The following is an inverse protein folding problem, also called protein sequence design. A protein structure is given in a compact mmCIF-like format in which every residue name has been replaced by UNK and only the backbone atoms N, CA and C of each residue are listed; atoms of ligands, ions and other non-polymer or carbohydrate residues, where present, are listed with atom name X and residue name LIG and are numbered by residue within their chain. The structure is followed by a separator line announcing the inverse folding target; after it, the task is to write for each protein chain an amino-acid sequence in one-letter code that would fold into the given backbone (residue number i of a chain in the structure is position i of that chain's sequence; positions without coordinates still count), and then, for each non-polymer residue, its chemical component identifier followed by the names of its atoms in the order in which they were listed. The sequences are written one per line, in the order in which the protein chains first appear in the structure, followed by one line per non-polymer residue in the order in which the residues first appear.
data_IF_709731634848
#
_entry.id   IF_709731634848
#
_cell.length_a   1.000
_cell.length_b   1.000
_cell.length_c   1.000
_cell.angle_alpha   90.00
_cell.angle_beta   90.00
_cell.angle_gamma   90.00
#
_symmetry.space_group_name_H-M   'P 1'
#
loop_
_entity.id
_entity.type
_entity.pdbx_description
1 polymer ?
#
# COMPACT_ATOMS: atom_id res chain seq x y z
N UNK A 1 1.35 16.68 26.09
CA UNK A 1 0.02 17.65 25.85
C UNK A 1 -0.66 16.95 24.55
N UNK A 2 -1.99 15.85 24.72
CA UNK A 2 -2.42 15.54 24.33
C UNK A 2 -3.17 16.69 23.09
N UNK A 3 -2.98 16.82 22.20
CA UNK A 3 -3.64 17.71 20.91
C UNK A 3 -5.50 16.82 21.08
N UNK A 4 -6.41 17.82 21.50
CA UNK A 4 -7.83 16.79 21.15
C UNK A 4 -7.66 16.58 20.02
N UNK A 5 -7.88 15.40 19.82
CA UNK A 5 -8.23 14.77 18.51
C UNK A 5 -9.19 15.75 18.15
N UNK A 6 -9.53 16.10 16.66
CA UNK A 6 -10.97 16.60 15.70
C UNK A 6 -11.84 15.51 16.12
N UNK A 7 -13.20 16.21 16.23
CA UNK A 7 -13.79 15.36 16.43
C UNK A 7 -14.34 15.38 15.17
N UNK A 8 -14.33 14.82 14.64
CA UNK A 8 -14.65 14.08 13.24
C UNK A 8 -16.36 14.91 12.87
N UNK A 9 -16.42 15.66 11.57
CA UNK A 9 -18.04 16.21 11.64
C UNK A 9 -18.48 15.05 11.03
N UNK A 10 -20.09 15.33 11.42
CA UNK A 10 -20.93 14.00 11.24
C UNK A 10 -21.37 13.30 9.93
N UNK A 11 -21.12 12.49 9.62
CA UNK A 11 -21.18 11.75 8.03
C UNK A 11 -19.44 11.81 7.51
N UNK A 12 -18.55 12.50 8.26
CA UNK A 12 -17.09 12.08 7.34
C UNK A 12 -16.78 10.76 7.00
N UNK A 13 -16.99 10.03 8.38
CA UNK A 13 -16.66 8.46 7.81
C UNK A 13 -17.27 7.90 6.55
N UNK A 14 -18.81 8.15 7.03
CA UNK A 14 -19.54 7.31 5.15
C UNK A 14 -18.79 8.14 4.11
N UNK A 15 -18.97 9.06 3.94
CA UNK A 15 -17.81 9.79 2.99
C UNK A 15 -16.80 9.53 2.46
N UNK A 16 -15.87 9.10 3.35
CA UNK A 16 -14.55 8.57 3.44
C UNK A 16 -14.61 7.26 2.59
N UNK A 17 -15.49 5.70 3.14
CA UNK A 17 -16.18 4.85 2.74
C UNK A 17 -16.39 5.28 0.98
N UNK A 18 -17.34 5.42 0.64
CA UNK A 18 -17.41 6.28 -0.10
C UNK A 18 -16.85 6.92 -1.24
N UNK A 19 -15.37 7.36 -0.62
CA UNK A 19 -14.07 7.71 -1.61
C UNK A 19 -13.37 6.37 -2.44
N UNK A 20 -13.00 5.93 -1.15
CA UNK A 20 -12.59 4.40 -0.96
C UNK A 20 -13.52 3.71 -2.22
N UNK A 21 -14.09 3.64 -2.03
CA UNK A 21 -15.17 2.41 -2.83
C UNK A 21 -15.05 2.65 -4.59
N UNK A 22 -15.18 3.96 -4.80
CA UNK A 22 -14.85 4.75 -6.12
C UNK A 22 -13.88 4.87 -6.69
N UNK A 23 -12.59 5.07 -5.60
CA UNK A 23 -11.21 4.74 -6.10
C UNK A 23 -11.15 3.17 -6.52
N UNK A 24 -11.67 2.39 -5.60
CA UNK A 24 -11.58 1.07 -5.99
C UNK A 24 -11.94 0.65 -7.26
N UNK A 25 -13.53 0.80 -7.49
CA UNK A 25 -14.20 0.92 -8.35
C UNK A 25 -13.70 1.22 -9.91
N UNK A 26 -12.81 2.18 -9.89
CA UNK A 26 -12.40 2.80 -10.73
C UNK A 26 -10.89 2.08 -11.39
N UNK A 27 -10.30 1.33 -10.22
CA UNK A 27 -8.75 1.24 -10.41
C UNK A 27 -9.14 -0.39 -10.90
N UNK A 28 -10.12 -1.10 -10.71
CA UNK A 28 -11.12 -2.21 -10.17
C UNK A 28 -11.30 -2.25 -12.65
N UNK A 29 -11.99 -1.11 -12.93
CA UNK A 29 -12.09 -0.70 -14.54
C UNK A 29 -10.79 -0.96 -15.51
N UNK A 30 -9.64 -0.39 -15.09
CA UNK A 30 -8.69 -0.26 -15.44
C UNK A 30 -7.68 -1.81 -15.56
N UNK A 31 -7.48 -2.60 -14.04
CA UNK A 31 -7.68 -3.51 -14.23
C UNK A 31 -8.18 -4.46 -14.97
N UNK A 32 -9.46 -4.14 -15.51
CA UNK A 32 -10.16 -5.13 -16.02
C UNK A 32 -9.99 -4.80 -17.79
N UNK A 33 -9.91 -3.39 -18.05
CA UNK A 33 -9.17 -2.99 -19.55
C UNK A 33 -7.72 -4.37 -19.59
N UNK A 34 -6.89 -3.77 -18.43
CA UNK A 34 -5.69 -4.27 -18.65
C UNK A 34 -5.65 -6.08 -19.02
N UNK A 35 -6.63 -6.75 -18.59
CA UNK A 35 -7.40 -8.34 -18.89
C UNK A 35 -7.80 -8.53 -20.31
N UNK A 36 -8.62 -7.18 -20.88
CA UNK A 36 -9.44 -7.38 -22.01
C UNK A 36 -8.00 -7.26 -23.27
N UNK A 37 -7.31 -6.23 -22.77
CA UNK A 37 -6.56 -6.04 -23.65
C UNK A 37 -5.26 -6.99 -23.86
N UNK A 38 -4.83 -7.90 -22.99
CA UNK A 38 -4.34 -9.04 -22.95
C UNK A 38 -4.95 -10.38 -23.35
N UNK A 39 -6.28 -10.38 -23.87
CA UNK A 39 -6.77 -11.11 -24.13
C UNK A 39 -6.86 -11.17 -25.68
N UNK A 40 -6.37 -12.19 -26.14
CA UNK A 40 -6.14 -12.21 -27.96
C UNK A 40 -7.62 -12.47 -28.83
N UNK A 41 -8.78 -13.05 -27.84
CA UNK A 41 -9.90 -13.37 -28.08
C UNK A 41 -10.92 -12.04 -28.49
N UNK A 42 -10.55 -11.00 -27.78
CA UNK A 42 -11.26 -9.70 -27.66
C UNK A 42 -10.94 -8.61 -29.20
N UNK A 43 -11.42 -8.55 -30.09
CA UNK A 43 -11.70 -8.12 -31.14
C UNK A 43 -11.26 -6.41 -31.00
N UNK A 44 -10.73 -5.65 -31.84
CA UNK A 44 -10.68 -4.28 -31.90
C UNK A 44 -11.95 -3.47 -31.19
N UNK A 45 -13.64 -4.09 -31.74
CA UNK A 45 -14.44 -3.01 -31.89
C UNK A 45 -14.62 -3.31 -29.86
N UNK A 46 -14.48 -4.46 -29.64
CA UNK A 46 -14.81 -4.90 -28.27
C UNK A 46 -14.35 -3.87 -27.35
N UNK A 47 -12.56 -3.71 -27.69
CA UNK A 47 -11.97 -2.95 -26.94
C UNK A 47 -12.47 -1.56 -27.12
N UNK A 48 -12.42 -0.62 -28.51
CA UNK A 48 -13.43 0.44 -28.44
C UNK A 48 -14.50 1.09 -27.80
N UNK A 49 -16.04 -0.08 -27.22
CA UNK A 49 -16.48 -0.12 -27.02
C UNK A 49 -16.78 0.22 -24.82
N UNK A 50 -15.48 -0.13 -24.94
CA UNK A 50 -15.25 -0.87 -23.26
C UNK A 50 -14.66 0.97 -22.33
N UNK A 51 -13.84 1.64 -24.05
CA UNK A 51 -12.67 2.59 -23.50
C UNK A 51 -13.17 3.65 -22.89
N UNK A 52 -14.74 4.44 -23.23
CA UNK A 52 -15.39 5.70 -22.79
C UNK A 52 -15.83 5.38 -21.07
N UNK A 53 -15.89 4.02 -20.64
CA UNK A 53 -16.69 4.29 -19.62
C UNK A 53 -15.54 4.11 -18.51
N UNK A 54 -14.54 3.13 -19.02
CA UNK A 54 -13.15 3.07 -18.66
C UNK A 54 -12.38 4.18 -18.39
N UNK A 55 -12.46 5.52 -19.39
CA UNK A 55 -11.83 6.75 -18.97
C UNK A 55 -12.33 7.52 -18.34
N UNK A 56 -14.03 7.68 -18.33
CA UNK A 56 -15.19 8.21 -17.39
C UNK A 56 -14.69 7.92 -16.15
N UNK A 57 -14.13 6.45 -15.84
CA UNK A 57 -13.73 5.73 -14.55
C UNK A 57 -12.43 6.37 -13.75
N UNK A 58 -11.38 6.75 -15.15
CA UNK A 58 -9.88 7.35 -14.89
C UNK A 58 -10.00 8.33 -14.48
N UNK A 59 -11.18 9.56 -14.70
CA UNK A 59 -11.32 10.86 -14.84
C UNK A 59 -11.19 11.38 -13.50
N UNK A 60 -11.84 10.67 -12.58
CA UNK A 60 -12.16 10.48 -11.00
C UNK A 60 -11.01 10.48 -10.18
N UNK A 61 -9.85 9.03 -10.62
CA UNK A 61 -8.96 9.07 -9.80
C UNK A 61 -8.39 9.91 -8.79
N UNK A 62 -7.85 11.10 -9.63
CA UNK A 62 -7.09 12.16 -8.49
C UNK A 62 -7.95 12.89 -7.86
N UNK A 63 -9.30 13.09 -7.95
CA UNK A 63 -10.25 13.46 -7.35
C UNK A 63 -10.71 13.00 -5.77
N UNK A 64 -10.64 11.61 -5.87
CA UNK A 64 -10.60 10.80 -5.20
C UNK A 64 -9.66 10.05 -4.04
N UNK A 65 -8.39 10.40 -4.75
CA UNK A 65 -7.39 10.15 -4.48
C UNK A 65 -6.90 11.25 -3.16
N UNK A 66 -7.06 12.56 -4.21
CA UNK A 66 -6.84 13.91 -3.19
C UNK A 66 -7.28 13.74 -2.17
N UNK A 67 -8.64 13.86 -1.99
CA UNK A 67 -9.69 13.57 -1.18
C UNK A 67 -9.95 12.73 0.01
N UNK A 68 -9.01 11.48 -0.16
CA UNK A 68 -8.70 11.06 0.83
C UNK A 68 -7.14 10.74 1.52
N UNK A 69 -6.60 11.37 0.81
CA UNK A 69 -5.29 12.00 1.15
C UNK A 69 -5.74 13.09 1.94
N UNK A 70 -6.25 13.93 1.81
CA UNK A 70 -6.57 15.70 2.34
C UNK A 70 -7.05 15.04 3.68
N UNK A 71 -8.17 13.98 4.24
CA UNK A 71 -8.75 13.58 5.39
C UNK A 71 -7.37 12.91 6.00
N UNK A 72 -6.49 12.15 5.65
CA UNK A 72 -5.52 10.97 6.19
C UNK A 72 -4.95 12.40 6.43
N UNK A 73 -3.90 12.97 6.01
CA UNK A 73 -3.00 14.26 6.21
C UNK A 73 -3.51 15.09 7.48
N UNK A 74 -4.96 15.24 7.55
CA UNK A 74 -5.52 16.27 8.63
C UNK A 74 -5.78 15.62 10.07
N UNK A 75 -5.29 14.31 10.25
CA UNK A 75 -5.07 13.32 11.38
C UNK A 75 -3.67 12.85 11.53
N UNK A 76 -3.01 12.98 10.60
CA UNK A 76 -1.42 12.76 10.72
C UNK A 76 -0.19 13.95 11.69
N UNK A 77 0.77 13.37 11.64
CA UNK A 77 1.48 14.49 12.66
C UNK A 77 2.15 15.30 11.53
N UNK A 78 2.44 14.63 10.28
CA UNK A 78 2.66 15.87 9.16
C UNK A 78 2.19 15.50 7.79
N UNK A 79 2.26 16.29 7.03
CA UNK A 79 2.06 16.09 5.58
C UNK A 79 2.65 15.73 4.86
N UNK A 80 3.86 15.25 4.75
CA UNK A 80 4.57 14.67 4.15
C UNK A 80 4.18 13.48 3.35
N UNK A 81 3.85 12.75 4.10
CA UNK A 81 3.48 11.31 2.74
C UNK A 81 2.37 11.43 2.34
N UNK A 82 1.41 12.03 2.78
CA UNK A 82 0.28 12.13 2.00
C UNK A 82 0.39 13.43 0.70
N UNK A 83 1.31 13.96 0.75
CA UNK A 83 1.79 15.04 -0.32
C UNK A 83 2.69 14.58 -1.36
N UNK A 84 3.70 13.47 -0.69
CA UNK A 84 4.75 12.60 -1.50
C UNK A 84 3.76 11.48 -2.30
N UNK A 85 2.52 11.05 -1.70
CA UNK A 85 2.24 10.07 -2.18
C UNK A 85 1.32 10.43 -2.91
N UNK A 86 0.40 11.68 -3.29
CA UNK A 86 -0.42 12.13 -4.11
C UNK A 86 0.50 12.76 -5.48
N UNK A 87 1.72 13.42 -4.94
CA UNK A 87 2.37 13.69 -6.41
C UNK A 87 3.34 12.49 -7.26
N UNK A 88 3.22 11.54 -6.61
CA UNK A 88 3.35 10.12 -7.12
C UNK A 88 2.53 9.85 -7.79
N UNK A 89 1.04 9.70 -7.81
CA UNK A 89 -0.76 8.91 -8.33
C UNK A 89 -0.45 9.89 -9.04
N UNK A 90 -0.77 11.43 -9.11
CA UNK A 90 -1.22 12.11 -10.30
C UNK A 90 -0.45 11.92 -11.44
N UNK A 91 0.81 12.25 -11.65
CA UNK A 91 1.53 11.79 -12.99
C UNK A 91 1.27 10.73 -13.85
N UNK A 92 0.90 9.63 -13.29
CA UNK A 92 0.10 8.44 -13.72
C UNK A 92 -1.15 8.06 -13.82
N UNK A 93 -1.93 9.07 -13.58
CA UNK A 93 -3.43 9.01 -13.73
C UNK A 93 -3.37 9.73 -14.99
N UNK A 94 -2.48 10.76 -15.00
CA UNK A 94 -2.29 11.62 -16.44
C UNK A 94 -2.18 11.24 -17.58
N UNK A 95 -0.96 9.96 -17.29
CA UNK A 95 -0.61 9.29 -18.29
C UNK A 95 -1.77 8.15 -18.80
N UNK A 96 -1.95 7.49 -17.89
CA UNK A 96 -3.19 6.73 -18.20
C UNK A 96 -4.74 7.64 -19.10
N UNK A 97 -4.91 8.36 -18.68
CA UNK A 97 -5.73 9.33 -19.50
C UNK A 97 -5.55 10.35 -20.22
N UNK A 98 -4.70 10.04 -20.72
CA UNK A 98 -3.81 10.43 -21.95
C UNK A 98 -3.59 9.36 -23.24
N UNK A 99 -3.33 8.23 -22.85
CA UNK A 99 -3.15 7.36 -23.74
C UNK A 99 -4.74 6.71 -23.99
N UNK A 100 -5.83 6.44 -23.04
CA UNK A 100 -7.00 5.97 -23.17
C UNK A 100 -8.08 7.54 -24.19
N UNK A 101 -7.62 8.49 -23.86
CA UNK A 101 -7.92 9.98 -24.50
C UNK A 101 -7.37 9.44 -26.31
N UNK A 102 -6.20 9.22 -26.20
CA UNK A 102 -5.38 9.00 -27.91
C UNK A 102 -6.29 7.81 -28.37
N UNK A 103 -6.77 6.71 -27.72
CA UNK A 103 -7.53 5.47 -28.41
C UNK A 103 -8.77 5.42 -28.59
N UNK A 104 -9.32 7.02 -28.04
CA UNK A 104 -10.77 6.96 -28.08
C UNK A 104 -11.12 7.76 -29.86
N UNK A 105 -9.81 8.55 -29.78
CA UNK A 105 -10.38 9.34 -31.38
C UNK A 105 -9.73 8.32 -32.68
N UNK A 106 -9.50 7.34 -32.60
CA UNK A 106 -8.75 6.80 -33.78
C UNK A 106 -9.26 4.95 -33.53
N UNK A 107 -9.19 4.35 -34.58
CA UNK A 107 -9.12 3.19 -34.58
C UNK A 107 -8.29 1.79 -34.17
N UNK A 108 -8.29 1.25 -33.40
CA UNK A 108 -7.62 0.55 -32.14
C UNK A 108 -6.86 -0.29 -33.35
N UNK A 109 -5.86 0.09 -33.77
CA UNK A 109 -4.96 -1.03 -34.72
C UNK A 109 -3.77 -2.03 -33.48
N UNK A 110 -3.17 -3.06 -34.26
CA UNK A 110 -2.39 -3.51 -33.76
C UNK A 110 -1.40 -2.64 -32.68
N UNK A 111 -0.37 -1.88 -32.88
CA UNK A 111 0.07 -0.97 -32.32
C UNK A 111 -0.14 -0.01 -31.42
N UNK A 112 -1.45 0.38 -31.82
CA UNK A 112 -2.20 1.27 -30.74
C UNK A 112 -2.65 0.09 -29.58
N UNK A 113 -3.04 -0.67 -30.17
CA UNK A 113 -3.37 -2.27 -28.87
C UNK A 113 -2.02 -2.00 -28.22
N UNK A 114 -1.31 -2.56 -28.41
CA UNK A 114 0.38 -2.84 -27.94
C UNK A 114 0.91 -1.48 -26.89
N UNK A 115 0.74 -0.29 -27.50
CA UNK A 115 0.78 1.02 -26.70
C UNK A 115 0.20 1.11 -25.50
N UNK A 116 -1.10 0.84 -25.77
CA UNK A 116 -1.88 0.82 -24.90
C UNK A 116 -2.24 -0.33 -23.56
N UNK A 117 -2.11 -1.54 -24.04
CA UNK A 117 -1.55 -2.60 -23.29
C UNK A 117 -0.27 -2.81 -22.13
N UNK A 118 0.70 -1.85 -22.71
CA UNK A 118 2.18 -1.53 -22.21
C UNK A 118 1.68 -0.39 -21.11
N UNK A 119 1.28 0.39 -21.49
CA UNK A 119 0.91 1.51 -20.12
C UNK A 119 0.08 1.36 -19.23
N UNK A 120 -1.44 0.53 -19.58
CA UNK A 120 -2.48 0.27 -18.59
C UNK A 120 -2.22 -0.93 -17.69
N UNK A 121 -1.30 -1.81 -18.43
CA UNK A 121 -0.81 -2.62 -17.34
C UNK A 121 0.53 -2.24 -16.13
N UNK A 122 1.14 -1.21 -16.83
CA UNK A 122 2.55 -0.98 -15.92
C UNK A 122 1.79 0.10 -15.05
N UNK A 123 0.72 1.06 -15.05
CA UNK A 123 0.03 2.17 -14.64
C UNK A 123 -1.18 1.56 -13.78
N UNK A 124 -2.07 0.81 -13.99
CA UNK A 124 -2.85 -0.02 -12.80
C UNK A 124 -2.22 -0.42 -11.73
N UNK A 125 -0.89 -1.39 -11.91
CA UNK A 125 -0.27 -1.59 -11.07
C UNK A 125 0.65 -1.02 -10.20
N UNK A 126 1.09 0.06 -10.27
CA UNK A 126 1.15 1.55 -9.86
C UNK A 126 0.43 2.53 -8.59
N UNK A 127 -0.75 2.48 -9.70
CA UNK A 127 -1.70 2.95 -8.64
C UNK A 127 -2.52 2.06 -7.58
N UNK A 128 -2.17 0.59 -8.02
CA UNK A 128 -2.93 0.07 -6.90
C UNK A 128 -1.93 0.00 -5.82
N UNK A 129 -0.68 0.10 -5.86
CA UNK A 129 0.29 -0.06 -5.22
C UNK A 129 0.64 1.68 -4.25
N UNK A 130 -0.24 2.68 -5.50
CA UNK A 130 -0.45 3.89 -4.65
C UNK A 130 -1.95 3.88 -3.85
N UNK A 131 -2.93 3.03 -4.13
CA UNK A 131 -4.30 2.73 -3.00
C UNK A 131 -3.59 2.17 -2.05
N UNK A 132 -3.06 0.91 -1.50
CA UNK A 132 -2.25 0.28 -1.07
C UNK A 132 -1.53 1.11 0.26
N UNK A 133 -1.27 1.87 -0.46
CA UNK A 133 -0.02 3.31 0.82
C UNK A 133 -1.69 3.93 1.32
N UNK A 134 -2.23 4.41 0.59
CA UNK A 134 -3.42 5.09 1.35
C UNK A 134 -4.67 4.57 2.18
N UNK A 135 -4.37 2.97 1.78
CA UNK A 135 -4.76 2.31 2.81
C UNK A 135 -3.87 2.20 4.13
N UNK A 136 -3.11 1.81 4.11
CA UNK A 136 -1.81 2.27 5.09
C UNK A 136 -2.26 3.11 6.00
N UNK A 137 -1.85 4.39 5.61
CA UNK A 137 -1.97 5.32 6.17
C UNK A 137 -3.26 5.97 6.65
N UNK A 138 -4.49 5.47 6.23
CA UNK A 138 -5.82 5.73 6.32
C UNK A 138 -5.95 4.12 7.86
N UNK A 139 -5.25 2.90 7.44
CA UNK A 139 -5.60 2.46 8.93
C UNK A 139 -4.34 3.14 9.77
N UNK A 140 -3.28 3.57 9.39
CA UNK A 140 -2.65 4.62 10.85
C UNK A 140 -3.65 5.51 11.67
N UNK A 141 -4.28 5.70 10.57
CA UNK A 141 -5.10 7.12 11.82
C UNK A 141 -6.47 6.51 12.51
N UNK A 142 -6.87 5.54 12.15
CA UNK A 142 -8.13 5.23 12.43
C UNK A 142 -8.26 4.09 13.16
N UNK A 143 -7.14 2.62 12.88
CA UNK A 143 -7.12 1.52 13.63
C UNK A 143 -7.48 1.52 15.03
N UNK A 144 -7.61 0.58 15.97
CA UNK A 144 -7.67 0.60 17.12
C UNK A 144 -6.07 -0.02 17.37
N UNK A 145 -5.51 0.56 18.86
CA UNK A 145 -4.84 -0.31 19.29
C UNK A 145 -5.15 -1.18 19.93
N UNK A 146 -4.51 -2.20 19.95
CA UNK A 146 -5.20 -3.50 20.82
C UNK A 146 -3.63 -3.61 21.37
N UNK A 147 -3.67 -4.47 23.03
CA UNK A 147 -2.60 -4.94 23.77
C UNK A 147 -2.50 -6.92 23.12
N UNK A 148 -1.14 -7.13 22.62
CA UNK A 148 -1.32 -8.48 21.57
C UNK A 148 0.64 -8.46 22.42
N UNK A 149 0.18 -9.78 22.65
CA UNK A 149 2.09 -10.49 22.71
C UNK A 149 2.57 -10.33 21.03
N UNK A 150 3.72 -9.87 21.27
CA UNK A 150 4.37 -9.84 19.78
C UNK A 150 4.44 -10.95 19.02
N UNK A 151 4.83 -12.22 19.27
CA UNK A 151 4.40 -13.22 18.62
C UNK A 151 3.52 -13.91 17.95
N UNK A 152 2.23 -13.50 18.74
CA UNK A 152 1.03 -13.70 18.54
C UNK A 152 0.86 -12.41 17.19
N UNK A 153 1.34 -10.94 17.41
CA UNK A 153 0.70 -10.37 16.33
C UNK A 153 1.27 -10.63 15.13
N UNK A 154 2.43 -11.15 14.74
CA UNK A 154 3.13 -11.70 13.91
C UNK A 154 2.07 -13.06 12.70
N UNK A 155 1.86 -13.89 14.34
CA UNK A 155 1.08 -15.05 14.01
C UNK A 155 -0.45 -14.64 13.03
N UNK A 156 -0.96 -13.59 13.84
CA UNK A 156 -2.69 -12.92 13.34
C UNK A 156 -2.03 -12.28 12.12
N UNK A 157 -1.34 -11.79 11.83
CA UNK A 157 -1.00 -11.43 10.35
C UNK A 157 -0.90 -12.14 9.47
N UNK A 158 -0.72 -13.68 9.58
CA UNK A 158 -1.11 -14.49 9.02
C UNK A 158 -2.73 -14.88 8.68
N UNK A 159 -3.53 -14.41 9.30
CA UNK A 159 -4.88 -14.97 9.00
C UNK A 159 -5.47 -14.34 8.26
N UNK A 160 -5.27 -12.81 8.09
CA UNK A 160 -6.06 -12.37 6.84
C UNK A 160 -6.18 -12.90 5.52
N UNK A 161 -7.34 -13.22 5.35
CA UNK A 161 -7.69 -13.42 3.50
C UNK A 161 -7.64 -12.50 2.64
N UNK A 162 -6.70 -11.28 2.93
CA UNK A 162 -6.23 -10.55 1.89
C UNK A 162 -5.48 -11.65 0.56
N UNK A 163 -6.09 -11.69 -0.67
CA UNK A 163 -5.94 -12.20 -1.94
C UNK A 163 -4.35 -11.31 -1.74
N UNK A 164 -3.86 -10.97 -1.24
CA UNK A 164 -2.55 -10.28 -1.84
C UNK A 164 -1.31 -10.80 -1.44
N UNK A 165 0.02 -10.48 -1.93
CA UNK A 165 1.51 -11.38 -2.02
C UNK A 165 1.88 -11.52 -0.58
N UNK A 166 2.21 -12.20 -0.33
CA UNK A 166 2.76 -12.23 1.11
C UNK A 166 3.85 -12.58 0.83
N UNK A 167 5.19 -12.55 2.09
CA UNK A 167 6.62 -13.06 2.04
C UNK A 167 7.04 -14.04 3.40
N UNK A 168 7.31 -14.85 3.43
CA UNK A 168 7.67 -15.39 4.56
C UNK A 168 8.84 -14.84 5.22
N UNK A 169 9.18 -14.79 6.63
CA UNK A 169 9.85 -13.88 7.61
C UNK A 169 9.93 -15.82 9.01
N UNK A 170 11.05 -15.37 9.19
CA UNK A 170 11.65 -16.30 10.20
C UNK A 170 10.89 -15.24 11.51
N UNK A 171 10.46 -15.85 12.80
CA UNK A 171 10.41 -14.86 14.07
C UNK A 171 10.71 -16.18 14.93
N UNK A 172 12.19 -15.32 15.50
CA UNK A 172 13.07 -16.00 17.02
C UNK A 172 12.36 -16.32 17.77
N UNK A 173 12.47 -17.23 18.69
CA UNK A 173 12.12 -17.79 19.48
C UNK A 173 11.95 -16.85 20.81
N UNK A 174 12.96 -16.13 21.07
CA UNK A 174 13.21 -14.93 22.08
C UNK A 174 11.82 -13.55 21.85
N UNK A 175 11.32 -14.05 20.72
CA UNK A 175 9.96 -12.65 20.31
C UNK A 175 9.02 -12.72 21.53
N UNK A 176 9.45 -12.50 22.75
CA UNK A 176 8.29 -11.97 24.12
C UNK A 176 8.12 -10.54 24.67
N UNK A 177 6.93 -10.61 24.45
CA UNK A 177 6.14 -9.31 25.28
C UNK A 177 5.36 -8.98 24.95
N UNK A 178 4.34 -7.85 25.39
CA UNK A 178 3.29 -7.32 25.32
C UNK A 178 3.57 -5.79 25.02
N UNK A 179 2.93 -5.51 23.63
CA UNK A 179 2.83 -4.18 23.11
C UNK A 179 1.21 -3.69 22.79
N UNK A 180 1.39 -2.66 22.96
CA UNK A 180 0.05 -1.52 22.62
C UNK A 180 -0.43 -0.85 21.22
N UNK A 181 -0.19 -1.23 19.98
CA UNK A 181 -0.70 -1.02 18.82
C UNK A 181 -1.03 -1.45 18.06
N UNK A 182 -1.65 -0.80 16.73
CA UNK A 182 -2.33 -0.92 15.64
C UNK A 182 -1.52 -2.18 14.75
N UNK A 183 -2.36 -3.62 15.11
CA UNK A 183 -1.33 -5.02 14.21
C UNK A 183 -1.68 -5.44 12.75
N UNK A 184 -2.52 -4.13 12.46
CA UNK A 184 -2.29 -3.82 10.85
C UNK A 184 -1.30 -3.22 10.38
N UNK A 185 -1.40 -2.03 10.91
CA UNK A 185 -0.11 -1.35 10.46
C UNK A 185 0.93 -1.69 10.56
N UNK A 186 1.34 -2.36 12.08
CA UNK A 186 2.55 -2.84 12.24
C UNK A 186 3.00 -4.42 11.16
N UNK A 187 1.98 -4.93 10.88
CA UNK A 187 2.37 -5.96 10.35
C UNK A 187 2.63 -5.52 8.58
N UNK A 188 1.78 -4.94 8.13
CA UNK A 188 2.03 -3.94 6.60
C UNK A 188 4.04 -3.51 7.15
N UNK A 189 3.60 -2.52 7.89
CA UNK A 189 5.52 -1.94 8.10
C UNK A 189 6.00 -2.81 7.98
N UNK A 190 6.28 -4.30 8.75
CA UNK A 190 7.13 -5.11 8.58
C UNK A 190 7.10 -5.62 7.88
N UNK A 191 5.85 -5.93 7.05
CA UNK A 191 6.33 -6.53 5.38
C UNK A 191 6.94 -5.46 4.78
N UNK A 192 6.93 -4.21 4.61
CA UNK A 192 7.57 -3.75 3.84
C UNK A 192 9.23 -3.91 4.10
N UNK A 193 9.71 -3.69 5.33
CA UNK A 193 10.80 -4.00 6.28
C UNK A 193 11.32 -5.46 4.99
N UNK A 194 10.58 -6.42 4.96
CA UNK A 194 10.81 -7.72 4.96
C UNK A 194 11.15 -7.89 2.86
N UNK A 195 10.01 -6.83 2.32
CA UNK A 195 10.25 -6.59 0.84
C UNK A 195 11.66 -6.16 0.70
N UNK A 196 11.96 -4.87 1.40
CA UNK A 196 13.15 -3.90 1.16
C UNK A 196 14.59 -5.04 1.56
N UNK A 197 14.54 -6.03 2.02
CA UNK A 197 15.26 -7.02 2.50
C UNK A 197 15.45 -8.20 1.28
N UNK A 198 14.41 -7.97 0.99
CA UNK A 198 14.27 -9.56 -0.43
C UNK A 198 15.07 -8.47 -1.63
N UNK A 199 14.53 -7.40 -1.84
CA UNK A 199 15.15 -6.66 -2.83
C UNK A 199 17.01 -6.68 -2.62
N UNK A 200 17.59 -6.93 -1.64
CA UNK A 200 18.94 -7.12 -1.68
C UNK A 200 19.33 -8.65 -1.14
N UNK A 201 18.56 -9.37 -1.98
CA UNK A 201 18.54 -10.98 -2.00
C UNK A 201 18.39 -12.04 -0.52
N UNK A 202 17.78 -11.08 0.42
CA UNK A 202 17.10 -11.39 1.19
C UNK A 202 15.90 -12.80 0.84
N UNK A 203 15.80 -13.93 1.23
CA UNK A 203 14.93 -14.65 0.82
C UNK A 203 14.12 -14.73 2.21
N UNK A 204 14.30 -14.79 3.44
CA UNK A 204 13.44 -15.38 4.09
C UNK A 204 14.17 -14.36 5.74
N UNK A 205 14.06 -13.33 5.30
CA UNK A 205 14.62 -12.58 6.46
C UNK A 205 14.47 -12.68 7.82
N UNK A 206 15.11 -12.80 9.29
CA UNK A 206 14.29 -13.02 10.75
C UNK A 206 13.94 -11.36 11.18
N UNK A 207 13.38 -12.26 11.95
CA UNK A 207 12.37 -11.37 13.13
C UNK A 207 13.00 -11.48 14.64
N UNK A 208 13.85 -10.31 15.24
CA UNK A 208 13.94 -10.57 16.48
C UNK A 208 13.87 -9.67 17.41
N UNK A 209 13.14 -9.61 18.50
CA UNK A 209 13.98 -8.66 19.70
C UNK A 209 14.80 -8.13 20.24
N UNK A 210 15.07 -6.55 19.53
CA UNK A 210 16.14 -5.90 19.98
C UNK A 210 16.30 -5.17 21.46
N UNK A 211 17.26 -4.77 22.18
CA UNK A 211 16.90 -3.90 23.37
C UNK A 211 16.05 -2.71 22.87
N UNK A 212 15.68 -2.28 23.53
CA UNK A 212 14.88 -1.41 24.25
C UNK A 212 13.44 -0.93 23.50
N UNK A 213 12.72 -2.90 22.76
CA UNK A 213 11.19 -2.78 22.73
C UNK A 213 11.26 -2.74 21.25
N UNK A 214 12.52 -3.06 20.42
CA UNK A 214 12.84 -2.89 18.75
C UNK A 214 12.51 -3.57 18.05
N UNK A 215 11.63 -4.02 17.04
CA UNK A 215 11.60 -5.18 16.34
C UNK A 215 12.87 -4.58 15.29
N UNK A 216 13.92 -5.98 14.84
CA UNK A 216 14.40 -6.08 13.64
C UNK A 216 14.60 -6.74 13.01
N UNK A 217 14.62 -6.79 11.47
CA UNK A 217 14.43 -7.55 10.44
C UNK A 217 16.04 -7.38 10.13
N UNK A 218 16.52 -8.75 10.04
CA UNK A 218 17.89 -8.71 9.20
C UNK A 218 18.27 -9.91 8.45
N UNK A 219 18.81 -10.25 7.29
CA UNK A 219 19.39 -11.55 6.62
C UNK A 219 20.14 -12.49 7.96
N UNK A 220 19.89 -13.14 8.76
CA UNK A 220 20.32 -13.95 9.72
C UNK A 220 19.65 -15.42 9.78
N UNK A 221 20.37 -15.99 9.34
CA UNK A 221 20.22 -18.31 9.53
C UNK A 221 19.84 -18.43 10.63
N UNK A 222 19.94 -18.14 11.88
CA UNK A 222 19.10 -18.59 12.75
C UNK A 222 17.61 -19.26 12.66
N UNK A 223 17.34 -20.26 14.01
CA UNK A 223 16.34 -20.68 13.52
C UNK A 223 15.65 -20.02 13.72
N UNK A 224 13.76 -20.65 13.67
CA UNK A 224 12.75 -19.50 13.93
C UNK A 224 11.50 -19.98 13.51
N UNK A 225 10.30 -19.84 13.84
CA UNK A 225 8.94 -19.92 13.55
C UNK A 225 8.31 -19.69 11.98
N UNK A 226 8.20 -19.80 10.89
CA UNK A 226 8.05 -19.15 9.68
C UNK A 226 6.69 -18.80 9.58
N UNK A 227 6.65 -17.30 9.46
CA UNK A 227 5.07 -16.95 9.55
C UNK A 227 5.46 -16.38 8.28
N UNK A 228 4.07 -15.78 7.47
CA UNK A 228 3.61 -14.72 6.28
C UNK A 228 3.42 -13.21 6.66
N UNK A 229 4.02 -12.66 6.51
CA UNK A 229 3.45 -11.18 6.47
C UNK A 229 2.96 -10.46 4.82
N UNK A 230 1.64 -10.16 5.36
CA UNK A 230 1.34 -9.37 4.08
C UNK A 230 2.59 -8.02 3.55
N UNK A 231 2.52 -8.24 1.71
CA UNK A 231 3.82 -7.60 1.40
C UNK A 231 2.76 -5.93 0.68
N UNK A 232 3.33 -5.12 0.54
CA UNK A 232 3.26 -3.73 -0.30
C UNK A 232 4.26 -3.62 -1.36
N UNK A 233 3.90 -3.52 -2.52
CA UNK A 233 4.78 -3.12 -4.09
C UNK A 233 5.73 -2.12 -3.25
N UNK A 234 6.52 -2.12 -3.47
CA UNK A 234 7.44 -1.11 -3.34
C UNK A 234 7.30 -0.17 -4.32
N UNK A 235 6.97 0.82 -4.26
CA UNK A 235 7.09 2.53 -4.79
C UNK A 235 8.12 3.33 -4.06
N UNK A 236 8.55 4.15 -4.93
CA UNK A 236 9.01 5.71 -4.62
C UNK A 236 8.68 6.00 -2.87
N UNK A 237 7.35 6.36 -2.70
CA UNK A 237 6.76 7.02 -1.56
C UNK A 237 6.22 6.22 -0.60
N UNK A 238 7.16 4.69 -0.62
CA UNK A 238 6.74 3.76 0.46
C UNK A 238 7.34 3.85 1.72
N UNK A 239 8.87 3.79 1.86
CA UNK A 239 9.06 4.01 2.74
C UNK A 239 8.54 5.05 3.68
N UNK A 240 8.45 6.48 3.01
CA UNK A 240 8.22 7.69 4.10
C UNK A 240 6.49 7.27 4.48
N UNK A 241 5.53 6.51 3.62
CA UNK A 241 4.16 6.15 4.11
C UNK A 241 4.48 5.25 5.00
N UNK A 242 5.33 4.19 5.46
CA UNK A 242 5.27 2.71 6.22
C UNK A 242 6.31 3.91 7.56
N UNK A 243 7.00 5.12 7.33
CA UNK A 243 7.67 5.89 8.31
C UNK A 243 6.43 7.03 9.14
N UNK A 244 5.54 7.02 8.63
CA UNK A 244 4.21 7.76 8.70
C UNK A 244 3.21 7.08 9.40
N UNK A 245 2.88 5.87 9.05
CA UNK A 245 2.13 5.07 9.59
C UNK A 245 2.76 4.68 10.80
N UNK A 246 4.25 4.58 10.96
CA UNK A 246 4.66 3.93 12.31
C UNK A 246 4.75 5.40 13.39
N UNK A 247 5.22 6.23 12.57
CA UNK A 247 4.63 7.37 14.07
C UNK A 247 3.26 7.83 14.67
N UNK A 248 2.27 7.38 13.30
CA UNK A 248 0.98 7.74 13.82
C UNK A 248 0.52 6.70 14.64
N UNK A 249 1.29 5.46 14.70
CA UNK A 249 1.04 4.72 15.85
C UNK A 249 1.60 4.37 16.97
N UNK A 250 2.67 5.87 17.42
CA UNK A 250 3.60 5.92 18.41
C UNK A 250 4.92 5.02 17.93
N UNK A 251 5.37 4.55 17.19
CA UNK A 251 6.26 3.66 16.45
C UNK A 251 7.61 4.77 16.12
N UNK A 252 8.73 4.17 16.41
CA UNK A 252 9.65 4.89 15.23
C UNK A 252 10.19 4.00 14.23
N UNK A 253 10.37 3.46 12.60
CA UNK A 253 11.29 3.29 11.68
C UNK A 253 11.80 3.95 11.55
N UNK A 254 13.49 2.73 11.76
CA UNK A 254 14.82 2.83 11.31
C UNK A 254 15.23 2.01 10.16
N UNK A 255 15.53 2.34 8.90
CA UNK A 255 15.67 2.19 7.71
C UNK A 255 17.59 1.97 7.14
N UNK A 256 18.45 1.17 7.33
CA UNK A 256 19.72 1.28 7.00
C UNK A 256 20.14 0.39 5.99
N UNK A 257 20.39 1.25 5.07
CA UNK A 257 20.19 0.55 3.35
C UNK A 257 21.81 0.12 2.82
N UNK A 258 22.56 0.75 4.20
CA UNK A 258 24.35 0.21 4.00
C UNK A 258 24.66 -1.47 4.67
N UNK A 259 23.60 -1.40 5.48
CA UNK A 259 23.56 -2.35 6.67
C UNK A 259 22.00 -2.81 6.39
N UNK A 260 21.83 -4.30 5.72
CA UNK A 260 20.26 -4.61 4.65
C UNK A 260 19.81 -5.12 6.20
N UNK A 261 19.49 -3.66 7.02
CA UNK A 261 18.53 -3.97 8.52
C UNK A 261 17.35 -3.12 8.42
N UNK A 262 16.13 -3.61 9.04
CA UNK A 262 14.90 -2.55 9.34
C UNK A 262 14.75 -2.84 10.86
N UNK A 263 14.51 -1.65 11.20
CA UNK A 263 14.04 -1.52 12.72
C UNK A 263 12.98 -0.47 13.13
N UNK A 264 11.87 -1.80 13.97
CA UNK A 264 10.74 -0.63 14.16
C UNK A 264 10.59 -0.94 15.89
N UNK A 265 10.90 0.64 16.15
CA UNK A 265 10.93 1.06 17.69
C UNK A 265 9.10 0.84 17.97
N UNK A 266 8.93 0.23 19.16
CA UNK A 266 7.64 0.06 19.68
C UNK A 266 7.60 1.18 20.82
N UNK A 267 6.32 1.69 21.02
CA UNK A 267 5.79 2.59 21.73
C UNK A 267 5.93 1.61 23.07
N UNK A 268 6.49 2.50 24.57
CA UNK A 268 6.56 2.46 25.70
C UNK A 268 5.43 1.72 26.10
#
# INVERSE_FOLDING_TARGET
MERGRPEGTPGEPARLEAERGHLRDALGSVRNLAQILHSVRVGPRSIESVLPDVRDSCAAIDSHAKTLLDSVAARLPDDAAPDELLAWMLPRTRELECELGAALGKPVNAKARLRLEQVVTRVSRELEAGRALVDLLDEAVRGARVQLDLAELLRHAHVSRDDGDRIEVRVAPDLVGEVSLNARVCSLVLGVGASLLRERGTSAPLVRLGTGRSLTLAADDAAGEVVSLPTLPLVAPTLTCAETAARACGARLDWDSSVPRFTLHLPA
#
